data_IF_810727953658
#
_entry.id   IF_810727953658
#
_cell.length_a   1.000
_cell.length_b   1.000
_cell.length_c   1.000
_cell.angle_alpha   90.00
_cell.angle_beta   90.00
_cell.angle_gamma   90.00
#
_symmetry.space_group_name_H-M   'P 1'
#
loop_
_entity.id
_entity.type
_entity.pdbx_description
1 polymer ?
#
# COMPACT_ATOMS: atom_id res chain seq x y z
N UNK A 1 74.28 9.19 10.42
CA UNK A 1 73.74 8.49 10.99
C UNK A 1 72.73 9.24 12.23
N UNK A 2 71.37 10.04 11.30
CA UNK A 2 70.70 10.54 12.34
C UNK A 2 69.30 9.75 12.35
N UNK A 3 69.24 9.46 14.21
CA UNK A 3 68.43 8.91 14.36
C UNK A 3 67.16 9.83 14.72
N UNK A 4 65.96 9.42 13.34
CA UNK A 4 64.51 9.97 13.73
C UNK A 4 63.78 9.28 14.37
N UNK A 5 63.19 9.60 15.51
CA UNK A 5 62.20 8.88 16.06
C UNK A 5 60.93 9.27 15.18
N UNK A 6 60.42 8.77 14.69
CA UNK A 6 59.04 8.46 14.19
C UNK A 6 58.04 8.24 15.34
N UNK A 7 57.37 9.34 15.75
CA UNK A 7 56.04 9.40 16.68
C UNK A 7 55.03 8.92 16.28
N UNK A 8 55.13 7.66 15.94
CA UNK A 8 53.21 7.07 16.14
C UNK A 8 52.45 7.77 16.97
N UNK A 9 51.88 8.62 16.29
CA UNK A 9 50.85 9.39 16.64
C UNK A 9 49.47 8.55 15.89
N UNK A 10 49.48 6.66 17.09
CA UNK A 10 48.79 6.18 17.46
C UNK A 10 46.95 7.29 17.43
N UNK A 11 46.14 7.26 16.06
CA UNK A 11 45.05 8.05 16.08
C UNK A 11 44.20 6.65 16.77
N UNK A 12 43.93 7.55 18.27
CA UNK A 12 42.77 6.74 18.55
C UNK A 12 41.30 7.38 18.50
N UNK A 13 40.94 7.21 17.13
CA UNK A 13 39.51 6.97 16.61
C UNK A 13 38.88 6.16 17.53
N UNK A 14 38.11 6.20 18.35
CA UNK A 14 37.52 4.98 18.51
C UNK A 14 36.73 4.49 17.84
N UNK A 15 36.79 3.21 18.75
CA UNK A 15 36.00 1.79 17.94
C UNK A 15 35.06 2.02 17.44
N UNK A 16 34.85 1.54 15.95
CA UNK A 16 33.80 1.69 15.58
C UNK A 16 32.11 1.44 16.28
N UNK A 17 32.79 0.51 16.99
CA UNK A 17 31.67 -0.15 17.74
C UNK A 17 30.83 0.69 18.86
N UNK A 18 31.64 1.84 19.32
CA UNK A 18 31.13 3.09 20.29
C UNK A 18 29.99 3.62 19.25
N UNK A 19 30.40 3.63 17.98
CA UNK A 19 29.13 4.46 17.42
C UNK A 19 27.58 3.92 17.30
N UNK A 20 27.79 2.25 17.48
CA UNK A 20 26.38 1.68 17.33
C UNK A 20 26.49 1.42 19.12
N UNK A 21 26.68 1.40 19.97
CA UNK A 21 26.74 2.32 21.43
C UNK A 21 25.27 3.36 21.26
N UNK A 22 26.20 4.42 20.71
CA UNK A 22 25.54 5.70 21.11
C UNK A 22 24.53 5.94 20.19
N UNK A 23 24.43 4.72 18.96
CA UNK A 23 23.09 4.71 18.30
C UNK A 23 22.08 4.64 18.62
N UNK A 24 21.96 3.38 19.68
CA UNK A 24 21.37 2.62 20.17
C UNK A 24 20.10 3.75 21.05
N UNK A 25 20.90 5.11 21.37
CA UNK A 25 19.98 5.81 22.32
C UNK A 25 19.67 7.06 21.34
N UNK A 26 19.77 7.23 19.89
CA UNK A 26 19.07 8.08 19.46
C UNK A 26 17.68 7.49 18.69
N UNK A 27 17.12 8.90 18.19
CA UNK A 27 16.10 8.98 18.13
C UNK A 27 15.91 8.38 16.30
N UNK A 28 15.06 7.97 15.52
CA UNK A 28 14.83 8.08 14.00
C UNK A 28 15.29 8.90 13.67
N UNK A 29 15.09 9.92 14.05
CA UNK A 29 15.54 11.28 13.15
C UNK A 29 16.64 11.74 13.32
N UNK A 30 17.31 11.48 14.54
CA UNK A 30 18.51 11.38 14.57
C UNK A 30 19.53 11.10 13.60
N UNK A 31 19.41 9.15 13.63
CA UNK A 31 19.89 8.61 13.22
C UNK A 31 19.81 8.69 12.16
N UNK A 32 18.78 8.80 11.59
CA UNK A 32 18.49 9.47 10.09
C UNK A 32 19.61 10.58 9.13
N UNK A 33 19.30 11.49 9.99
CA UNK A 33 20.42 12.81 9.97
C UNK A 33 21.60 12.58 10.14
N UNK A 34 22.09 11.33 11.20
CA UNK A 34 23.90 10.72 11.73
C UNK A 34 24.25 9.92 10.06
N UNK A 35 23.07 9.40 9.63
CA UNK A 35 23.61 8.82 8.52
C UNK A 35 24.28 9.87 7.03
N UNK A 36 23.67 11.17 6.88
CA UNK A 36 23.71 11.63 6.28
C UNK A 36 25.01 12.89 6.43
N UNK A 37 25.62 12.43 7.35
CA UNK A 37 27.32 12.92 7.43
C UNK A 37 28.56 12.37 6.72
N UNK A 38 28.52 11.48 6.53
CA UNK A 38 29.96 11.06 5.51
C UNK A 38 29.90 9.42 5.29
N UNK A 39 29.94 9.12 4.29
CA UNK A 39 30.22 7.38 3.89
C UNK A 39 30.01 6.28 4.72
N UNK A 40 30.80 6.38 5.78
CA UNK A 40 31.10 5.47 6.91
C UNK A 40 29.79 5.95 7.79
N UNK A 41 29.38 6.93 8.93
CA UNK A 41 28.57 7.31 8.96
C UNK A 41 26.85 6.71 8.57
N UNK A 42 26.77 6.80 6.91
CA UNK A 42 25.89 6.53 6.53
C UNK A 42 25.55 4.71 6.89
N UNK A 43 26.85 3.99 6.64
CA UNK A 43 26.96 2.35 6.76
C UNK A 43 26.45 2.31 8.20
N UNK A 44 27.12 2.67 9.07
CA UNK A 44 27.00 1.98 10.45
C UNK A 44 25.67 2.72 10.71
N UNK A 45 25.05 3.88 10.34
CA UNK A 45 23.97 4.18 11.15
C UNK A 45 22.57 3.90 10.46
N UNK A 46 22.84 3.51 9.03
CA UNK A 46 21.65 2.50 8.18
C UNK A 46 21.66 0.69 8.70
N UNK A 47 22.06 0.21 9.41
CA UNK A 47 22.42 -1.31 9.79
C UNK A 47 21.22 -1.45 10.37
N UNK A 48 20.93 -2.49 9.57
CA UNK A 48 19.13 -3.44 9.67
C UNK A 48 19.12 -3.52 11.37
N UNK A 49 20.60 -3.65 12.59
CA UNK A 49 20.22 -4.41 13.32
C UNK A 49 20.28 -2.86 14.41
N UNK A 50 20.53 -1.81 14.04
CA UNK A 50 19.99 -0.50 14.77
C UNK A 50 18.21 -0.30 14.29
N UNK A 51 17.96 -0.44 12.87
CA UNK A 51 16.15 -0.21 12.75
C UNK A 51 15.64 -1.24 13.19
N UNK A 52 15.70 -2.18 13.15
CA UNK A 52 14.92 -3.66 13.42
C UNK A 52 14.05 -3.04 14.81
N UNK A 53 14.41 -3.04 16.14
CA UNK A 53 14.13 -2.63 17.45
C UNK A 53 12.58 -1.65 17.15
N UNK A 54 13.19 -0.51 15.89
CA UNK A 54 12.24 0.92 16.22
C UNK A 54 11.42 0.32 14.87
N UNK A 55 11.50 -0.05 14.10
CA UNK A 55 10.52 -0.57 13.04
C UNK A 55 9.47 -1.58 13.69
N UNK A 56 10.53 -2.43 14.31
CA UNK A 56 9.22 -3.77 15.14
C UNK A 56 8.24 -2.70 16.29
N UNK A 57 8.57 -1.54 17.24
CA UNK A 57 8.11 -1.10 18.05
C UNK A 57 6.99 -0.10 17.30
N UNK A 58 7.50 0.90 16.53
CA UNK A 58 6.41 1.85 15.53
C UNK A 58 5.76 1.53 14.57
N UNK A 59 6.16 0.36 14.30
CA UNK A 59 5.51 -0.50 12.32
C UNK A 59 5.54 -2.20 12.69
N UNK A 60 4.82 -2.44 13.38
CA UNK A 60 4.77 -3.82 13.38
C UNK A 60 4.15 -4.81 12.39
N UNK A 61 3.67 -4.08 11.99
CA UNK A 61 2.70 -5.06 10.13
C UNK A 61 3.96 -5.15 9.32
N UNK A 62 4.90 -3.99 9.09
CA UNK A 62 5.99 -3.24 7.99
C UNK A 62 7.13 -4.41 8.73
N UNK A 63 7.26 -4.84 9.59
CA UNK A 63 8.39 -5.91 10.72
C UNK A 63 8.05 -7.30 10.06
N UNK A 64 6.94 -7.63 10.07
CA UNK A 64 6.26 -8.73 10.22
C UNK A 64 6.33 -9.13 8.48
N UNK A 65 5.88 -8.26 7.61
CA UNK A 65 6.22 -8.06 5.94
C UNK A 65 7.92 -8.55 5.95
N UNK A 66 9.06 -7.69 6.18
CA UNK A 66 9.81 -8.29 6.29
C UNK A 66 10.33 -9.74 6.35
N UNK A 67 9.79 -9.93 7.04
CA UNK A 67 9.99 -11.96 7.05
C UNK A 67 9.42 -12.18 5.84
N UNK A 68 8.26 -11.99 5.06
CA UNK A 68 8.14 -12.65 3.42
C UNK A 68 8.76 -11.78 2.51
N UNK A 69 9.27 -10.95 2.99
CA UNK A 69 10.46 -9.87 1.92
C UNK A 69 10.97 -9.49 2.38
N UNK A 70 12.61 -10.80 2.20
CA UNK A 70 14.08 -10.66 3.15
C UNK A 70 15.25 -9.59 2.15
N UNK A 71 14.86 -8.83 1.50
CA UNK A 71 15.48 -8.19 0.66
C UNK A 71 15.30 -6.01 1.40
N UNK A 72 14.01 -5.98 1.38
CA UNK A 72 14.03 -4.67 2.13
C UNK A 72 14.55 -4.21 3.30
N UNK A 73 15.82 -3.63 3.48
CA UNK A 73 16.49 -3.32 4.97
C UNK A 73 15.28 -2.85 5.97
N UNK A 74 15.37 -2.79 6.93
CA UNK A 74 14.41 -2.15 7.94
C UNK A 74 14.25 -0.96 8.10
N UNK A 75 15.62 -0.40 7.75
CA UNK A 75 15.56 1.73 7.45
C UNK A 75 14.55 2.11 6.51
N UNK A 76 14.63 0.96 5.79
CA UNK A 76 13.68 1.67 4.17
C UNK A 76 12.33 1.06 5.01
N UNK A 77 11.75 0.35 5.57
CA UNK A 77 10.48 0.09 5.95
C UNK A 77 10.03 0.85 7.04
N UNK A 78 10.57 1.33 8.10
CA UNK A 78 10.83 2.29 8.78
C UNK A 78 10.38 3.91 8.28
N UNK A 79 11.40 3.96 7.36
CA UNK A 79 10.90 5.17 5.95
C UNK A 79 9.60 5.20 5.04
N UNK A 80 9.41 3.81 4.99
CA UNK A 80 7.80 3.80 4.56
C UNK A 80 7.17 3.96 5.12
N UNK A 81 6.81 3.73 6.76
CA UNK A 81 5.78 3.87 7.77
C UNK A 81 5.81 5.42 8.39
N UNK A 82 6.99 5.73 8.45
CA UNK A 82 6.87 7.46 8.63
C UNK A 82 6.20 8.11 7.69
N UNK A 83 6.53 7.69 5.82
CA UNK A 83 5.90 8.23 4.79
C UNK A 83 4.17 8.35 4.84
N UNK A 84 3.97 7.04 5.45
CA UNK A 84 2.35 6.84 5.25
C UNK A 84 1.92 7.60 7.01
N UNK A 85 1.85 7.50 8.08
CA UNK A 85 1.74 8.23 8.80
C UNK A 85 1.71 9.42 8.39
N UNK A 86 2.82 10.29 7.49
CA UNK A 86 2.59 11.98 7.27
C UNK A 86 1.32 11.55 6.66
N UNK A 87 1.43 10.87 5.63
CA UNK A 87 -0.10 10.73 4.35
C UNK A 87 -1.49 10.74 5.03
N UNK A 88 -1.38 10.27 6.18
CA UNK A 88 -2.03 9.96 6.91
C UNK A 88 -3.05 11.03 7.74
N UNK A 89 -1.95 11.78 7.98
CA UNK A 89 -1.97 13.03 8.70
C UNK A 89 -2.67 14.00 7.71
N UNK A 90 -2.19 13.96 6.63
CA UNK A 90 -2.87 14.76 5.18
C UNK A 90 -4.18 14.79 4.87
N UNK A 91 -4.71 15.93 4.99
CA UNK A 91 -6.52 15.64 4.65
C UNK A 91 -6.05 15.32 2.69
N UNK A 92 -6.76 13.18 3.13
CA UNK A 92 -6.57 13.00 1.90
C UNK A 92 -7.32 13.97 0.49
N UNK A 93 -6.59 13.66 -0.44
CA UNK A 93 -7.21 14.27 -1.68
C UNK A 93 -8.66 14.19 -1.56
N UNK A 94 -9.72 14.69 -1.91
CA UNK A 94 -11.47 14.90 -1.87
C UNK A 94 -11.22 13.61 -3.07
N UNK A 95 -11.79 12.55 -3.08
CA UNK A 95 -12.06 11.19 -4.17
C UNK A 95 -12.85 12.23 -4.88
N UNK A 96 -11.88 12.31 -5.92
CA UNK A 96 -13.38 12.37 -7.36
C UNK A 96 -13.93 11.86 -7.65
N UNK A 97 -14.98 11.44 -7.53
CA UNK A 97 -15.59 10.01 -8.37
C UNK A 97 -16.52 10.51 -8.60
N UNK A 98 -16.65 10.92 -10.02
CA UNK A 98 -17.59 11.05 -10.93
C UNK A 98 -18.83 10.04 -11.56
N UNK A 99 -20.16 10.01 -11.67
CA UNK A 99 -20.85 9.43 -11.79
C UNK A 99 -20.65 8.66 -13.61
N UNK A 100 -19.87 9.52 -14.11
CA UNK A 100 -19.29 9.61 -15.44
C UNK A 100 -18.76 8.58 -15.68
N UNK A 101 -17.39 8.50 -14.89
CA UNK A 101 -16.31 7.45 -14.70
C UNK A 101 -17.03 6.21 -13.87
N UNK A 102 -18.09 6.07 -13.86
CA UNK A 102 -18.69 4.89 -13.25
C UNK A 102 -19.47 3.78 -13.94
N UNK A 103 -19.51 2.27 -14.25
CA UNK A 103 -20.14 1.70 -14.97
C UNK A 103 -20.83 0.46 -13.91
N UNK A 104 -22.16 0.40 -14.15
CA UNK A 104 -22.83 -0.15 -13.41
C UNK A 104 -23.33 -1.78 -14.13
N UNK A 105 -22.88 -2.85 -13.37
CA UNK A 105 -22.88 -4.19 -14.20
C UNK A 105 -24.05 -4.76 -13.13
N UNK A 106 -24.99 -5.40 -13.83
CA UNK A 106 -25.67 -6.09 -13.09
C UNK A 106 -26.32 -7.35 -14.20
N UNK A 107 -25.91 -8.99 -13.11
CA UNK A 107 -25.46 -10.20 -13.62
C UNK A 107 -26.15 -11.09 -13.24
N UNK A 108 -27.01 -11.82 -14.06
CA UNK A 108 -28.13 -12.56 -13.80
C UNK A 108 -27.84 -13.80 -13.88
N UNK A 109 -26.85 -14.85 -12.91
CA UNK A 109 -27.43 -15.96 -13.48
C UNK A 109 -27.74 -17.15 -12.92
N UNK A 110 -27.92 -18.45 -13.05
CA UNK A 110 -28.13 -19.69 -12.77
C UNK A 110 -26.92 -20.31 -11.98
N UNK A 111 -27.45 -21.35 -11.44
CA UNK A 111 -26.80 -22.73 -10.90
C UNK A 111 -25.44 -23.22 -12.11
N UNK A 112 -26.19 -22.66 -13.51
CA UNK A 112 -25.35 -23.30 -14.31
C UNK A 112 -25.15 -22.49 -15.58
N UNK A 113 -25.19 -21.24 -15.90
CA UNK A 113 -25.13 -20.31 -16.84
C UNK A 113 -25.08 -19.07 -16.23
N UNK A 114 -25.02 -17.76 -16.93
CA UNK A 114 -25.33 -16.22 -17.06
C UNK A 114 -26.77 -16.07 -17.83
N UNK A 115 -27.87 -15.56 -17.33
CA UNK A 115 -28.79 -15.66 -18.40
C UNK A 115 -28.99 -14.46 -18.68
N UNK A 116 -28.39 -13.03 -17.94
CA UNK A 116 -28.01 -11.45 -18.48
C UNK A 116 -27.39 -10.80 -17.99
N UNK A 117 -26.30 -10.21 -18.37
CA UNK A 117 -25.52 -9.18 -17.95
C UNK A 117 -26.00 -7.93 -18.83
N UNK A 118 -26.31 -6.80 -17.90
CA UNK A 118 -26.49 -5.74 -18.36
C UNK A 118 -25.75 -4.33 -17.79
N UNK A 119 -24.96 -3.78 -18.14
CA UNK A 119 -23.87 -2.83 -18.52
C UNK A 119 -24.61 -1.56 -18.56
N UNK A 120 -24.76 -0.35 -17.56
CA UNK A 120 -25.14 0.86 -17.90
C UNK A 120 -23.88 1.76 -17.41
N UNK A 121 -23.39 2.64 -18.08
CA UNK A 121 -22.16 3.72 -18.01
C UNK A 121 -23.45 4.83 -17.23
N UNK A 122 -22.49 4.89 -16.01
CA UNK A 122 -23.21 6.07 -14.77
C UNK A 122 -23.89 7.64 -15.44
N UNK A 123 -23.16 7.72 -16.76
CA UNK A 123 -22.98 9.47 -17.43
C UNK A 123 -24.56 9.30 -18.11
N UNK A 124 -24.79 7.95 -18.28
CA UNK A 124 -26.37 8.36 -19.39
C UNK A 124 -27.59 7.47 -17.77
N UNK A 125 -27.04 7.67 -16.48
CA UNK A 125 -28.41 7.75 -15.20
C UNK A 125 -28.31 9.03 -15.14
N UNK A 126 -29.97 9.50 -15.46
CA UNK A 126 -31.10 10.51 -14.95
C UNK A 126 -30.53 10.36 -13.32
N UNK A 127 -29.91 11.22 -12.55
CA UNK A 127 -30.18 11.30 -11.02
C UNK A 127 -31.41 12.63 -11.24
N UNK A 128 -32.25 11.78 -10.22
CA UNK A 128 -33.64 12.83 -9.76
C UNK A 128 -32.68 14.05 -8.84
N UNK A 129 -34.08 15.08 -8.17
CA UNK A 129 -33.86 15.74 -7.91
C UNK A 129 -32.91 15.91 -5.97
N UNK A 130 -33.34 14.59 -5.80
CA UNK A 130 -32.70 14.05 -4.85
C UNK A 130 -31.18 13.22 -4.50
N UNK A 131 -30.78 13.27 -5.61
CA UNK A 131 -29.05 12.81 -5.81
C UNK A 131 -29.94 11.17 -6.35
N UNK A 132 -30.67 10.60 -6.11
CA UNK A 132 -30.62 8.95 -6.65
C UNK A 132 -31.30 8.70 -8.08
N UNK A 133 -30.57 8.13 -8.72
CA UNK A 133 -30.29 7.67 -10.13
C UNK A 133 -31.26 5.84 -9.52
N UNK A 134 -31.99 5.59 -11.07
CA UNK A 134 -32.57 4.49 -11.44
C UNK A 134 -32.12 4.18 -12.70
N UNK A 135 -32.30 2.82 -13.01
CA UNK A 135 -32.48 2.34 -14.68
C UNK A 135 -32.87 0.97 -14.36
N UNK A 136 -33.66 0.54 -15.63
CA UNK A 136 -34.55 -0.32 -15.20
C UNK A 136 -33.66 -1.55 -16.25
N UNK A 137 -33.82 -3.01 -16.16
CA UNK A 137 -33.40 -4.07 -16.85
C UNK A 137 -34.27 -4.65 -17.59
N UNK A 138 -34.64 -5.04 -18.78
CA UNK A 138 -35.40 -5.73 -19.40
C UNK A 138 -35.00 -7.37 -19.66
N UNK A 139 -35.59 -8.24 -18.90
CA UNK A 139 -35.10 -9.57 -18.97
C UNK A 139 -36.25 -10.21 -20.13
N UNK A 140 -35.05 -10.79 -21.07
CA UNK A 140 -36.92 -11.26 -21.87
C UNK A 140 -36.94 -12.63 -21.58
N UNK A 141 -38.45 -13.10 -21.61
CA UNK A 141 -38.90 -14.14 -20.57
C UNK A 141 -38.66 -15.03 -21.08
N UNK A 142 -38.44 -15.48 -22.26
CA UNK A 142 -38.12 -16.57 -23.21
C UNK A 142 -36.64 -17.06 -22.69
N UNK A 143 -35.83 -16.27 -22.04
CA UNK A 143 -34.64 -16.69 -21.29
C UNK A 143 -35.01 -17.08 -20.46
N UNK A 144 -36.28 -17.08 -19.41
CA UNK A 144 -36.56 -17.54 -17.95
C UNK A 144 -37.55 -18.29 -18.10
N UNK A 145 -38.23 -18.72 -18.70
CA UNK A 145 -39.01 -20.02 -19.14
C UNK A 145 -38.01 -21.38 -18.93
N UNK A 146 -36.40 -21.96 -19.03
CA UNK A 146 -36.00 -22.35 -17.97
C UNK A 146 -35.68 -22.83 -17.35
N UNK A 147 -36.20 -21.95 -16.23
CA UNK A 147 -36.08 -22.02 -14.76
C UNK A 147 -37.03 -23.05 -14.22
N UNK A 148 -36.21 -24.20 -14.10
CA UNK A 148 -36.42 -25.47 -13.40
C UNK A 148 -36.75 -25.29 -11.66
N UNK A 149 -37.73 -25.17 -11.02
CA UNK A 149 -37.79 -24.86 -9.73
C UNK A 149 -36.69 -25.35 -8.46
N UNK A 150 -35.54 -26.18 -8.85
CA UNK A 150 -34.45 -26.55 -8.75
C UNK A 150 -33.27 -25.59 -8.46
N UNK A 151 -33.31 -24.31 -9.76
CA UNK A 151 -32.55 -23.97 -10.16
C UNK A 151 -32.40 -22.70 -8.82
N UNK A 152 -30.86 -22.10 -8.73
CA UNK A 152 -31.19 -21.40 -7.49
C UNK A 152 -30.39 -19.83 -8.40
N UNK A 153 -31.63 -18.54 -8.39
CA UNK A 153 -31.01 -17.75 -9.44
C UNK A 153 -30.22 -16.46 -8.14
N UNK A 154 -29.28 -16.50 -9.00
CA UNK A 154 -28.23 -15.64 -8.11
C UNK A 154 -27.93 -13.76 -9.03
N UNK A 155 -28.73 -13.24 -8.13
CA UNK A 155 -28.65 -11.64 -9.23
C UNK A 155 -27.23 -10.97 -8.30
N UNK A 156 -26.28 -10.29 -9.00
CA UNK A 156 -25.14 -9.51 -8.44
C UNK A 156 -24.94 -8.07 -9.37
N UNK A 157 -24.93 -7.24 -8.71
CA UNK A 157 -24.42 -5.83 -8.73
C UNK A 157 -23.33 -5.66 -8.24
N UNK A 158 -22.73 -4.66 -9.57
CA UNK A 158 -21.20 -4.70 -9.41
C UNK A 158 -21.15 -3.07 -10.00
N UNK A 159 -20.47 -2.39 -9.33
CA UNK A 159 -19.86 -0.73 -9.78
C UNK A 159 -17.94 -1.08 -9.97
N UNK A 160 -17.78 -0.27 -11.08
CA UNK A 160 -16.66 -0.53 -11.54
C UNK A 160 -16.50 1.10 -11.73
N UNK A 161 -14.97 1.21 -11.92
CA UNK A 161 -14.65 2.53 -11.97
C UNK A 161 -13.76 2.11 -13.62
N UNK A 162 -13.65 3.51 -14.56
CA UNK A 162 -13.63 3.70 -15.86
C UNK A 162 -11.89 3.57 -15.18
N UNK A 163 -10.92 3.02 -15.52
CA UNK A 163 -9.61 2.68 -15.54
C UNK A 163 -9.14 1.82 -15.03
N UNK A 164 -10.11 0.95 -14.14
CA UNK A 164 -9.73 -0.69 -13.34
C UNK A 164 -10.62 -1.62 -13.97
N UNK A 165 -10.82 -1.88 -15.36
CA UNK A 165 -11.35 -3.54 -15.88
C UNK A 165 -10.85 -4.23 -14.67
N UNK A 166 -11.46 -4.49 -14.08
CA UNK A 166 -10.97 -5.72 -12.78
C UNK A 166 -12.15 -6.61 -13.81
N UNK A 167 -10.91 -7.73 -14.54
CA UNK A 167 -11.63 -9.19 -15.57
C UNK A 167 -12.27 -9.95 -14.50
N UNK A 168 -13.48 -9.54 -14.30
CA UNK A 168 -13.94 -10.84 -13.88
C UNK A 168 -14.58 -11.56 -15.45
N UNK A 169 -13.87 -12.91 -14.82
CA UNK A 169 -13.90 -13.96 -15.81
C UNK A 169 -15.36 -14.31 -16.02
#
# INVERSE_FOLDING_TARGET
MFLETSDTMQKCSPPWQVLDLVANHLDPGTLATAACVCKSWSISMSSDHLWQPLCSSTYRSLSNLRAAASDVSYSKLYSLGRAADKRRVQKPLKPHLSLHDLFFAVDVQTSRESVVTVVKPGGELKVDKNGVFRFDIEVESEKLVGFEALDSLRITWNVVLEGLRVFSR
#
